data_IF_434219463869
#
_entry.id   IF_434219463869
#
_cell.length_a   1.000
_cell.length_b   1.000
_cell.length_c   1.000
_cell.angle_alpha   90.00
_cell.angle_beta   90.00
_cell.angle_gamma   90.00
#
_symmetry.space_group_name_H-M   'P 1'
#
loop_
_entity.id
_entity.type
_entity.pdbx_description
1 polymer ?
#
# COMPACT_ATOMS: atom_id res chain seq x y z
N UNK A 1 26.06 51.63 9.80
CA UNK A 1 26.71 50.91 10.30
C UNK A 1 26.20 49.26 10.33
N UNK A 2 25.08 49.28 10.73
CA UNK A 2 23.80 47.72 10.49
C UNK A 2 23.96 47.19 9.10
N UNK A 3 24.10 47.49 8.20
CA UNK A 3 24.21 46.89 6.92
C UNK A 3 24.80 45.57 6.46
N UNK A 4 26.52 46.59 7.12
CA UNK A 4 27.96 45.58 6.83
C UNK A 4 27.43 44.73 7.84
N UNK A 5 26.70 44.74 9.08
CA UNK A 5 26.93 43.87 10.27
C UNK A 5 26.13 42.33 9.56
N UNK A 6 24.66 43.01 9.01
CA UNK A 6 23.70 41.97 8.92
C UNK A 6 24.36 40.88 7.33
N UNK A 7 24.98 41.68 6.37
CA UNK A 7 25.98 41.14 5.56
C UNK A 7 27.23 40.23 6.19
N UNK A 8 27.68 40.37 7.06
CA UNK A 8 28.87 39.92 7.48
C UNK A 8 27.93 38.71 8.42
N UNK A 9 26.63 38.54 8.78
CA UNK A 9 25.97 37.47 9.55
C UNK A 9 25.87 36.38 8.60
N UNK A 10 25.25 36.74 7.04
CA UNK A 10 24.78 36.16 6.16
C UNK A 10 26.08 35.56 5.70
N UNK A 11 27.32 35.96 5.41
CA UNK A 11 28.71 35.67 4.62
C UNK A 11 29.45 35.10 5.51
N UNK A 12 29.21 35.08 7.21
CA UNK A 12 29.99 34.10 8.14
C UNK A 12 29.12 32.92 8.95
N UNK A 13 27.84 32.51 8.14
CA UNK A 13 26.99 31.50 7.86
C UNK A 13 26.17 30.95 9.62
N UNK A 14 26.55 32.54 9.91
CA UNK A 14 25.71 33.04 11.47
C UNK A 14 24.42 32.60 11.67
N UNK A 15 23.56 32.43 10.54
CA UNK A 15 21.94 32.04 10.48
C UNK A 15 21.58 30.22 10.51
N UNK A 16 22.59 29.56 9.93
CA UNK A 16 22.88 28.49 10.12
C UNK A 16 22.21 27.49 11.37
N UNK A 17 22.92 28.41 12.49
CA UNK A 17 22.70 27.54 13.79
C UNK A 17 21.75 28.54 14.57
N UNK A 18 20.20 29.41 13.41
CA UNK A 18 19.24 30.00 14.04
C UNK A 18 18.17 28.66 12.99
N UNK A 19 18.56 28.03 12.24
CA UNK A 19 17.96 27.60 11.01
C UNK A 19 18.04 26.50 11.58
N UNK A 20 18.73 25.38 12.31
CA UNK A 20 18.74 24.06 12.64
C UNK A 20 18.14 23.88 14.15
N UNK A 21 17.46 24.62 14.45
CA UNK A 21 16.73 24.48 15.67
C UNK A 21 15.33 23.02 15.16
N UNK A 22 15.77 22.26 14.27
CA UNK A 22 14.83 21.32 14.22
C UNK A 22 15.18 20.01 15.61
N UNK A 23 14.67 20.45 16.57
CA UNK A 23 15.04 19.67 17.70
C UNK A 23 14.00 18.17 17.63
N UNK A 24 14.99 17.51 16.99
CA UNK A 24 14.30 15.77 17.28
C UNK A 24 14.62 15.64 18.67
N UNK A 25 13.82 15.97 19.48
CA UNK A 25 13.99 15.49 21.01
C UNK A 25 13.55 14.10 20.84
N UNK A 26 13.57 13.71 21.97
CA UNK A 26 13.16 12.32 22.10
C UNK A 26 11.67 12.23 21.71
N UNK A 27 10.96 12.98 21.37
CA UNK A 27 9.42 12.57 20.99
C UNK A 27 9.26 12.78 19.39
N UNK A 28 10.13 12.96 18.61
CA UNK A 28 10.24 13.04 17.15
C UNK A 28 11.20 11.70 16.52
N UNK A 29 12.05 10.95 17.27
CA UNK A 29 12.15 9.83 17.47
C UNK A 29 11.21 9.30 17.96
N UNK A 30 9.74 8.60 17.79
CA UNK A 30 9.05 8.08 18.64
C UNK A 30 9.50 6.61 19.31
N UNK A 31 9.05 6.53 20.20
CA UNK A 31 9.63 5.28 21.08
C UNK A 31 9.72 4.26 19.81
N UNK A 32 10.08 2.90 20.19
CA UNK A 32 10.56 1.84 19.47
C UNK A 32 8.81 1.00 19.04
N UNK A 33 8.34 1.47 17.94
CA UNK A 33 7.43 1.18 16.91
C UNK A 33 6.93 -0.52 17.57
N UNK A 34 6.09 -1.16 17.94
CA UNK A 34 5.43 -2.44 18.01
C UNK A 34 4.86 -2.35 16.80
N UNK A 35 5.58 -2.80 15.98
CA UNK A 35 5.43 -3.34 14.75
C UNK A 35 4.55 -4.57 14.52
N UNK A 36 4.54 -5.85 15.41
CA UNK A 36 3.88 -7.01 15.50
C UNK A 36 2.38 -6.93 14.91
N UNK A 37 1.31 -6.01 15.27
CA UNK A 37 0.19 -5.71 14.78
C UNK A 37 0.13 -5.24 13.34
N UNK A 38 0.78 -3.94 12.91
CA UNK A 38 0.97 -3.39 12.12
C UNK A 38 1.24 -4.49 10.49
N UNK A 39 2.18 -5.68 10.68
CA UNK A 39 2.46 -6.38 9.83
C UNK A 39 1.40 -7.54 9.54
N UNK A 40 1.20 -7.51 10.96
CA UNK A 40 -0.13 -8.72 11.23
C UNK A 40 -1.88 -8.20 9.68
N UNK A 41 -2.11 -7.07 10.31
CA UNK A 41 -3.34 -6.42 9.71
C UNK A 41 -2.38 -6.14 7.96
N UNK A 42 -1.39 -5.81 7.75
CA UNK A 42 -1.09 -5.88 6.21
C UNK A 42 -0.54 -6.88 5.85
N UNK A 43 -0.52 -8.55 6.36
CA UNK A 43 -0.65 -9.77 5.43
C UNK A 43 -2.02 -10.20 5.30
N UNK A 44 -2.98 -9.88 6.21
CA UNK A 44 -4.48 -10.20 6.48
C UNK A 44 -4.77 -8.66 5.01
N UNK A 45 -4.43 -7.70 5.39
CA UNK A 45 -4.70 -7.22 3.49
C UNK A 45 -4.06 -7.47 2.05
N UNK A 46 -3.00 -8.07 2.08
CA UNK A 46 -2.55 -8.73 1.21
C UNK A 46 -3.09 -9.44 0.78
N UNK A 47 -3.37 -10.58 1.75
CA UNK A 47 -4.17 -11.99 1.72
C UNK A 47 -5.35 -11.30 0.96
N UNK A 48 -6.20 -10.49 1.50
CA UNK A 48 -7.24 -10.20 1.13
C UNK A 48 -7.65 -9.85 0.01
N UNK A 49 -6.20 -8.81 -0.13
CA UNK A 49 -6.16 -7.98 -1.75
C UNK A 49 -6.14 -8.80 -3.10
N UNK A 50 -4.94 -9.67 -2.83
CA UNK A 50 -5.02 -11.42 -3.63
C UNK A 50 -5.92 -12.10 -4.14
N UNK A 51 -6.99 -12.13 -3.14
CA UNK A 51 -8.01 -13.33 -3.10
C UNK A 51 -8.96 -12.60 -3.82
N UNK A 52 -9.37 -11.46 -3.45
CA UNK A 52 -10.16 -10.90 -3.68
C UNK A 52 -10.50 -10.45 -5.09
N UNK A 53 -9.07 -10.04 -5.67
CA UNK A 53 -8.72 -9.49 -6.73
C UNK A 53 -9.16 -10.51 -7.74
N UNK A 54 -8.37 -12.16 -7.89
CA UNK A 54 -8.32 -13.41 -8.11
C UNK A 54 -9.61 -13.58 -8.49
N UNK A 55 -10.73 -13.40 -7.48
CA UNK A 55 -12.25 -13.99 -7.41
C UNK A 55 -12.75 -13.38 -8.27
N UNK A 56 -12.68 -11.83 -8.72
CA UNK A 56 -13.45 -10.91 -9.61
C UNK A 56 -13.01 -11.10 -10.89
N UNK A 57 -11.67 -10.97 -10.89
CA UNK A 57 -11.14 -11.91 -12.53
C UNK A 57 -12.06 -12.79 -12.86
N UNK A 58 -12.17 -13.92 -12.08
CA UNK A 58 -12.52 -15.23 -12.31
C UNK A 58 -13.96 -15.36 -12.77
N UNK A 59 -14.82 -14.38 -11.77
CA UNK A 59 -15.88 -14.26 -12.04
C UNK A 59 -15.96 -13.13 -13.13
N UNK A 60 -15.63 -12.03 -13.96
CA UNK A 60 -15.79 -11.67 -15.13
C UNK A 60 -15.35 -12.80 -15.87
N UNK A 61 -14.72 -13.75 -16.27
CA UNK A 61 -14.42 -14.83 -17.25
C UNK A 61 -15.54 -16.24 -17.64
N UNK A 62 -15.93 -16.13 -16.19
CA UNK A 62 -17.15 -17.30 -15.84
C UNK A 62 -18.14 -16.64 -16.30
N UNK A 63 -18.93 -14.99 -16.21
CA UNK A 63 -19.81 -14.69 -16.73
C UNK A 63 -19.58 -14.90 -17.87
N UNK A 64 -18.65 -13.95 -18.91
CA UNK A 64 -18.16 -14.15 -19.97
C UNK A 64 -18.68 -15.86 -20.82
N UNK A 65 -17.87 -16.38 -20.33
CA UNK A 65 -17.75 -17.99 -21.14
C UNK A 65 -19.40 -18.68 -20.41
N UNK A 66 -20.15 -18.30 -19.62
CA UNK A 66 -21.23 -18.79 -19.44
C UNK A 66 -22.57 -18.20 -20.15
N UNK A 67 -22.57 -16.62 -20.16
CA UNK A 67 -23.48 -16.38 -21.24
C UNK A 67 -23.36 -16.10 -22.83
N UNK A 68 -22.13 -15.98 -23.40
CA UNK A 68 -21.53 -15.82 -24.67
C UNK A 68 -21.50 -16.97 -25.18
N UNK A 69 -21.16 -18.25 -24.38
CA UNK A 69 -21.44 -19.68 -24.76
C UNK A 69 -22.89 -20.32 -24.67
N UNK A 70 -24.51 -19.79 -24.07
CA UNK A 70 -25.63 -20.03 -24.48
C UNK A 70 -25.83 -20.85 -22.97
N UNK A 71 -24.79 -21.45 -21.68
CA UNK A 71 -24.84 -21.67 -20.48
C UNK A 71 -26.15 -21.62 -19.64
N UNK A 72 -25.98 -20.12 -19.75
CA UNK A 72 -26.30 -19.32 -18.59
C UNK A 72 -26.03 -19.21 -17.47
N UNK A 73 -26.75 -19.41 -16.02
CA UNK A 73 -26.21 -18.80 -15.53
C UNK A 73 -25.71 -20.30 -14.59
N UNK A 74 -25.63 -21.50 -14.78
CA UNK A 74 -25.59 -22.64 -14.03
C UNK A 74 -24.58 -23.01 -15.13
N UNK A 75 -23.70 -23.10 -16.10
CA UNK A 75 -23.00 -23.02 -16.95
C UNK A 75 -21.82 -22.11 -16.27
N UNK A 76 -21.78 -20.29 -16.27
CA UNK A 76 -20.90 -19.99 -15.44
C UNK A 76 -20.72 -20.70 -14.05
N UNK A 77 -21.72 -20.65 -13.35
CA UNK A 77 -21.47 -21.16 -12.10
C UNK A 77 -20.51 -22.33 -11.75
N UNK A 78 -20.56 -23.24 -12.69
CA UNK A 78 -20.08 -24.13 -13.12
C UNK A 78 -18.06 -23.52 -13.53
N UNK A 79 -18.01 -23.30 -14.04
CA UNK A 79 -17.03 -22.58 -15.14
C UNK A 79 -16.38 -21.49 -13.64
N UNK A 80 -16.77 -20.78 -13.06
CA UNK A 80 -17.01 -19.75 -11.51
C UNK A 80 -16.27 -21.22 -10.65
N UNK A 81 -16.33 -21.93 -10.38
CA UNK A 81 -15.89 -23.13 -9.28
C UNK A 81 -14.78 -23.92 -9.80
N UNK A 82 -15.01 -24.10 -11.16
CA UNK A 82 -13.60 -24.44 -11.84
C UNK A 82 -12.39 -24.04 -11.60
N UNK A 83 -12.37 -22.59 -12.08
CA UNK A 83 -11.33 -21.53 -12.38
C UNK A 83 -11.10 -20.85 -11.11
N UNK A 84 -11.73 -21.14 -9.64
CA UNK A 84 -11.77 -20.49 -8.45
C UNK A 84 -10.51 -21.70 -7.92
N UNK A 85 -11.08 -22.94 -8.10
CA UNK A 85 -10.02 -23.89 -7.88
C UNK A 85 -9.04 -24.03 -8.30
N UNK A 86 -8.79 -23.85 -9.81
CA UNK A 86 -7.64 -23.81 -10.56
C UNK A 86 -6.53 -22.80 -9.88
N UNK A 87 -7.16 -21.74 -9.53
CA UNK A 87 -6.50 -20.43 -9.42
C UNK A 87 -6.05 -20.56 -7.88
N UNK A 88 -6.39 -21.20 -7.07
CA UNK A 88 -5.84 -21.34 -5.48
C UNK A 88 -4.18 -22.20 -5.60
N UNK A 89 -4.64 -23.02 -7.05
CA UNK A 89 -3.71 -23.80 -7.48
C UNK A 89 -2.31 -23.11 -8.08
N UNK A 90 -2.64 -21.62 -8.93
CA UNK A 90 -1.86 -21.14 -9.92
C UNK A 90 -1.15 -19.61 -8.65
N UNK A 91 -1.98 -19.28 -7.37
CA UNK A 91 -1.87 -18.49 -6.66
C UNK A 91 -0.73 -19.02 -5.30
N UNK A 92 -0.81 -19.78 -5.31
CA UNK A 92 0.19 -20.74 -4.04
C UNK A 92 1.85 -20.24 -4.22
#
# INVERSE_FOLDING_TARGET
MGAVFAMKAVVDGQWEGLMDDHHSGPAEVGAAMDYSEHEKTYELFLAGAKWGTMSIIVLMIAMAAGFYGGAGLVGSLIVFIVLNIAGVFLLR
#
